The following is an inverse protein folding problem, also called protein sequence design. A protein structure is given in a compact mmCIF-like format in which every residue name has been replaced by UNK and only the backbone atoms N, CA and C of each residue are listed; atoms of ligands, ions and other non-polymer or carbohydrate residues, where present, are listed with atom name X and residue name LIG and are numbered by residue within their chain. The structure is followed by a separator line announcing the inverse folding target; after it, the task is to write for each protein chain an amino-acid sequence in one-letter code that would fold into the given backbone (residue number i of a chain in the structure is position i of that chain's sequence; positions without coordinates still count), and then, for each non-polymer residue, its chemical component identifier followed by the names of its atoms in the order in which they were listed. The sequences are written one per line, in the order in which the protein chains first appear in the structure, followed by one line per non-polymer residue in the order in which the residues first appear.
data_IF_754400574404
#
_entry.id   IF_754400574404
#
_cell.length_a   1.000
_cell.length_b   1.000
_cell.length_c   1.000
_cell.angle_alpha   90.00
_cell.angle_beta   90.00
_cell.angle_gamma   90.00
#
_symmetry.space_group_name_H-M   'P 1'
#
loop_
_entity.id
_entity.type
_entity.pdbx_description
1 polymer ?
#
# COMPACT_ATOMS: atom_id res chain seq x y z
N UNK A 1 0.64 -10.10 -2.48
CA UNK A 1 0.84 -8.71 -3.52
C UNK A 1 1.77 -8.41 -3.34
N UNK A 2 2.77 -8.66 -4.00
CA UNK A 2 3.75 -7.25 -4.78
C UNK A 2 3.56 -5.98 -5.41
N UNK A 3 3.54 -5.34 -4.54
CA UNK A 3 2.62 -4.15 -4.54
C UNK A 3 4.20 -3.45 -5.09
N UNK A 4 4.17 -2.70 -6.63
CA UNK A 4 5.17 -2.66 -7.34
C UNK A 4 5.61 -1.39 -6.85
N UNK A 5 4.87 -0.90 -5.48
CA UNK A 5 5.29 0.60 -5.47
C UNK A 5 5.94 0.59 -3.99
N UNK A 6 6.70 -0.04 -3.96
CA UNK A 6 7.52 -0.93 -2.71
C UNK A 6 9.32 -0.63 -3.06
N UNK A 7 9.52 -0.25 -4.56
CA UNK A 7 10.60 0.42 -5.47
C UNK A 7 10.69 1.67 -4.83
N UNK A 8 10.16 2.26 -5.13
CA UNK A 8 10.45 4.11 -4.64
C UNK A 8 10.01 4.15 -2.77
N UNK A 9 9.78 3.42 -2.15
CA UNK A 9 9.75 3.36 -0.31
C UNK A 9 10.63 3.48 -0.28
N UNK A 10 11.21 4.81 -0.21
CA UNK A 10 12.58 5.07 0.78
C UNK A 10 12.84 6.58 1.48
N UNK A 11 13.77 6.53 2.55
CA UNK A 11 13.89 7.92 3.06
C UNK A 11 14.15 8.98 2.18
N UNK A 12 15.33 8.97 1.10
CA UNK A 12 15.42 9.83 0.26
C UNK A 12 14.87 10.13 -0.75
N UNK A 13 14.11 9.34 -1.31
CA UNK A 13 13.27 9.66 -1.75
C UNK A 13 11.77 10.36 -1.58
N UNK A 14 11.98 10.24 0.08
CA UNK A 14 10.60 10.98 0.83
C UNK A 14 11.55 12.57 0.92
N UNK A 15 12.26 12.67 1.25
CA UNK A 15 13.34 13.57 1.71
C UNK A 15 12.72 14.68 0.08
N UNK A 16 13.51 14.05 -0.82
CA UNK A 16 13.67 14.93 -1.90
C UNK A 16 12.18 15.28 -2.66
N UNK A 17 11.18 14.69 -2.41
CA UNK A 17 9.36 15.11 -3.11
C UNK A 17 9.42 15.89 -2.18
N UNK A 18 9.59 16.19 -1.01
CA UNK A 18 8.94 17.56 0.14
C UNK A 18 10.12 18.32 -0.32
N UNK A 19 10.98 18.25 -0.57
CA UNK A 19 11.84 19.49 -0.78
C UNK A 19 11.63 20.09 -2.52
N UNK A 20 10.94 19.36 -3.06
CA UNK A 20 10.48 19.07 -4.17
C UNK A 20 8.60 20.19 -4.00
N UNK A 21 8.10 20.34 -3.13
CA UNK A 21 6.87 20.85 -2.51
C UNK A 21 5.47 20.21 -2.67
N UNK A 22 6.04 18.81 -2.92
CA UNK A 22 5.25 17.26 -2.71
C UNK A 22 5.15 16.72 -1.32
N UNK A 23 3.75 16.00 -1.19
CA UNK A 23 4.15 15.52 -0.67
C UNK A 23 3.84 13.79 -0.96
N UNK A 24 4.40 12.92 -0.03
CA UNK A 24 5.03 11.42 -0.42
C UNK A 24 4.14 10.46 0.77
N UNK A 25 3.65 9.22 0.11
CA UNK A 25 3.22 8.40 0.88
C UNK A 25 3.81 7.12 0.48
N UNK A 26 4.65 6.12 0.84
CA UNK A 26 5.36 4.88 0.06
C UNK A 26 5.43 4.10 0.81
N UNK A 27 5.59 2.63 0.64
CA UNK A 27 5.54 1.21 1.39
C UNK A 27 7.09 0.57 1.46
N UNK A 28 7.25 0.60 2.47
CA UNK A 28 8.98 0.31 2.98
C UNK A 28 8.83 -0.63 2.86
N UNK A 29 10.16 -1.93 2.37
CA UNK A 29 9.85 -3.53 2.54
C UNK A 29 10.94 -4.39 3.01
N UNK A 30 12.19 -3.07 2.12
CA UNK A 30 13.22 -4.10 2.02
C UNK A 30 14.75 -2.85 2.26
N UNK A 31 14.26 -1.27 2.56
CA UNK A 31 15.57 -0.56 2.88
C UNK A 31 15.75 -0.76 4.39
N UNK A 32 16.67 -1.30 4.69
CA UNK A 32 16.79 -1.23 6.25
C UNK A 32 17.63 -0.61 7.25
N UNK A 33 18.62 0.56 6.33
CA UNK A 33 19.57 1.19 6.74
C UNK A 33 19.20 1.86 7.16
N UNK A 34 18.38 2.56 7.05
CA UNK A 34 17.70 4.12 7.84
C UNK A 34 16.35 4.11 8.35
N UNK A 35 15.70 2.75 7.88
CA UNK A 35 14.29 2.49 8.49
C UNK A 35 13.97 1.27 9.44
N UNK A 36 13.70 1.58 10.48
CA UNK A 36 13.39 1.07 11.71
C UNK A 36 12.60 -0.58 11.77
N UNK A 37 12.58 -1.15 10.26
CA UNK A 37 11.99 -2.24 10.09
C UNK A 37 11.36 -3.55 11.18
N UNK A 38 12.46 -3.66 11.44
CA UNK A 38 12.91 -4.83 12.40
C UNK A 38 11.91 -4.29 13.66
N UNK A 39 12.39 -2.98 14.56
CA UNK A 39 11.45 -2.48 15.32
C UNK A 39 9.99 -2.61 15.63
N UNK A 40 9.56 -1.91 13.86
CA UNK A 40 8.31 -2.01 13.79
C UNK A 40 7.62 -3.29 13.90
N UNK A 41 8.41 -4.45 13.35
CA UNK A 41 8.03 -6.01 13.33
C UNK A 41 7.90 -6.60 14.55
N UNK A 42 9.07 -6.16 15.53
CA UNK A 42 9.11 -6.65 16.91
C UNK A 42 8.30 -6.26 17.90
N UNK A 43 8.02 -4.67 17.98
CA UNK A 43 6.81 -4.42 18.74
C UNK A 43 5.31 -4.50 18.16
N UNK A 44 5.31 -5.35 17.23
CA UNK A 44 3.50 -5.13 16.43
C UNK A 44 3.81 -6.90 16.13
N UNK A 45 4.49 -7.54 16.76
CA UNK A 45 4.68 -9.01 17.07
C UNK A 45 3.43 -10.14 17.41
N UNK A 46 3.15 -9.15 18.89
CA UNK A 46 1.85 -9.97 19.71
C UNK A 46 0.91 -8.91 19.44
N UNK A 47 0.84 -7.46 18.84
CA UNK A 47 -0.27 -6.57 18.59
C UNK A 47 -1.73 -7.71 17.90
N UNK A 48 -2.64 -6.78 17.99
CA UNK A 48 -3.83 -7.06 17.87
C UNK A 48 -3.84 -6.39 16.14
N UNK A 49 -4.87 -7.23 15.18
CA UNK A 49 -5.09 -6.97 13.67
C UNK A 49 -5.91 -5.00 13.76
N UNK A 50 -5.22 -4.16 13.27
CA UNK A 50 -5.50 -3.06 13.16
C UNK A 50 -4.95 -1.88 13.83
N UNK A 51 -4.15 -2.68 14.60
CA UNK A 51 -2.88 -1.65 15.33
C UNK A 51 -1.86 -1.19 14.74
N UNK A 52 -1.56 0.06 15.11
CA UNK A 52 -0.41 0.93 13.93
C UNK A 52 0.39 1.27 14.93
N UNK A 53 1.87 1.47 14.86
CA UNK A 53 2.84 2.31 15.48
C UNK A 53 3.37 3.15 14.65
N UNK A 54 3.43 5.01 15.17
CA UNK A 54 3.82 5.78 14.67
C UNK A 54 5.30 6.36 15.13
N UNK A 55 6.06 6.75 14.30
CA UNK A 55 7.54 7.16 14.81
C UNK A 55 7.87 8.54 13.89
N UNK A 56 8.33 9.52 14.69
CA UNK A 56 8.56 10.71 14.00
C UNK A 56 10.33 10.97 14.01
N UNK A 57 10.69 11.31 12.96
CA UNK A 57 11.88 11.73 12.90
C UNK A 57 12.26 12.69 11.90
N UNK A 58 13.21 13.88 12.34
CA UNK A 58 13.74 14.25 11.50
C UNK A 58 14.91 14.63 10.46
N UNK A 59 14.84 14.25 9.14
CA UNK A 59 15.79 14.19 8.28
C UNK A 59 16.42 15.05 7.19
N UNK A 60 17.56 15.48 7.48
CA UNK A 60 17.72 16.97 6.51
C UNK A 60 16.85 18.01 6.39
N UNK A 61 15.75 18.29 7.89
CA UNK A 61 15.12 19.76 7.98
C UNK A 61 13.58 19.11 7.78
N UNK A 62 13.63 17.56 7.24
CA UNK A 62 11.91 16.88 6.65
C UNK A 62 11.65 16.38 7.64
N UNK A 63 10.01 16.92 8.21
CA UNK A 63 9.76 15.97 9.29
C UNK A 63 9.14 14.70 8.28
N UNK A 64 9.37 13.46 9.29
CA UNK A 64 8.96 12.53 8.61
C UNK A 64 8.63 11.52 9.48
N UNK A 65 7.16 10.36 9.17
CA UNK A 65 6.09 9.92 9.57
C UNK A 65 6.45 8.19 9.20
N UNK A 66 7.43 7.61 10.35
CA UNK A 66 7.16 6.10 9.70
C UNK A 66 6.34 5.46 10.41
N UNK A 67 5.87 4.71 10.26
CA UNK A 67 3.90 3.65 10.42
C UNK A 67 4.15 2.17 9.99
N UNK A 68 4.47 2.11 11.17
CA UNK A 68 3.66 0.63 10.83
C UNK A 68 2.63 0.03 11.63
N UNK A 69 2.21 -0.96 10.33
CA UNK A 69 0.49 -1.34 10.87
C UNK A 69 0.22 -2.61 10.62
N UNK A 70 -0.25 -3.46 11.81
CA UNK A 70 -0.48 -4.46 11.83
C UNK A 70 -1.96 -5.07 11.10
N UNK A 71 -1.32 -5.01 9.51
CA UNK A 71 -2.32 -6.07 8.19
C UNK A 71 -3.02 -7.06 8.97
N UNK A 72 -1.85 -7.98 9.14
CA UNK A 72 -2.72 -9.74 9.61
C UNK A 72 -1.86 -10.23 10.81
N UNK A 73 -2.27 -11.05 11.40
CA UNK A 73 -1.51 -12.00 12.76
C UNK A 73 -0.36 -11.97 12.52
N UNK A 74 0.31 -12.54 11.14
CA UNK A 74 1.94 -13.11 10.32
C UNK A 74 2.39 -11.67 9.77
N UNK A 75 1.51 -10.19 9.20
CA UNK A 75 2.27 -9.26 8.40
C UNK A 75 1.78 -8.28 8.75
N UNK A 76 2.83 -7.59 9.58
CA UNK A 76 3.47 -5.83 9.49
C UNK A 76 3.15 -5.18 7.72
N UNK A 77 2.70 -4.34 7.56
CA UNK A 77 3.64 -3.03 6.57
C UNK A 77 3.83 -1.79 7.53
N UNK A 78 4.68 -1.69 6.34
CA UNK A 78 5.42 -0.47 6.91
C UNK A 78 5.56 0.63 5.71
N UNK A 79 5.24 1.91 6.53
CA UNK A 79 4.87 3.05 5.59
C UNK A 79 5.91 4.09 5.85
N UNK A 80 5.88 4.98 4.92
CA UNK A 80 7.05 6.25 5.04
C UNK A 80 5.64 7.53 4.67
N UNK A 81 5.62 8.71 5.36
CA UNK A 81 5.40 9.62 5.05
C UNK A 81 6.14 11.10 5.37
N UNK A 82 5.78 12.18 4.31
CA UNK A 82 6.01 13.11 4.99
C UNK A 82 5.04 14.01 5.29
N UNK A 83 3.55 13.30 5.15
CA UNK A 83 2.25 14.10 5.96
C UNK A 83 2.79 14.49 7.63
N UNK A 84 2.11 15.07 8.19
CA UNK A 84 2.24 15.62 9.56
C UNK A 84 1.38 14.56 10.22
N UNK A 85 1.61 14.20 11.79
CA UNK A 85 1.05 13.72 12.71
C UNK A 85 -0.35 13.05 12.63
N UNK A 86 -0.78 14.68 12.31
CA UNK A 86 -2.42 14.60 11.87
C UNK A 86 -3.50 13.54 11.10
N UNK A 87 -2.53 13.16 9.98
CA UNK A 87 -2.96 11.61 8.97
C UNK A 87 -2.78 10.61 9.57
N UNK A 88 -2.27 10.16 11.19
CA UNK A 88 -2.43 9.16 11.99
C UNK A 88 -3.79 9.03 12.44
N UNK A 89 -5.00 9.35 12.52
CA UNK A 89 -6.15 9.80 12.24
C UNK A 89 -7.41 8.46 11.89
N UNK A 90 -7.84 7.84 12.54
CA UNK A 90 -8.78 6.68 12.23
C UNK A 90 -9.23 6.78 10.48
N UNK A 91 -8.98 6.57 10.04
CA UNK A 91 -9.31 6.24 8.62
C UNK A 91 -10.51 5.60 8.16
N UNK A 92 -10.38 5.19 6.72
CA UNK A 92 -11.57 3.77 5.98
C UNK A 92 -11.54 2.47 6.88
N UNK A 93 -11.97 1.74 7.52
CA UNK A 93 -11.59 0.61 7.46
C UNK A 93 -11.71 -0.51 6.86
N UNK A 94 -10.61 -1.49 6.90
CA UNK A 94 -10.45 -2.15 6.19
C UNK A 94 -11.46 -3.28 6.16
N UNK A 95 -12.72 -4.13 5.35
CA UNK A 95 -13.26 -4.54 5.34
C UNK A 95 -12.46 -6.01 5.22
N UNK A 96 -12.86 -6.90 6.24
CA UNK A 96 -12.01 -8.26 6.17
C UNK A 96 -13.12 -9.06 5.88
N UNK A 97 -13.41 -9.86 4.72
CA UNK A 97 -14.20 -10.86 4.43
C UNK A 97 -13.79 -12.61 4.73
N UNK A 98 -14.71 -13.38 5.07
CA UNK A 98 -14.11 -14.24 5.86
C UNK A 98 -15.09 -15.63 5.74
N UNK A 99 -15.20 -16.94 4.67
CA UNK A 99 -16.19 -17.28 4.94
C UNK A 99 -16.68 -18.20 6.18
N UNK A 100 -17.99 -18.21 6.66
CA UNK A 100 -18.71 -18.62 7.73
C UNK A 100 -18.63 -20.19 7.50
N UNK A 101 -18.71 -20.68 8.79
CA UNK A 101 -19.20 -22.36 8.63
C UNK A 101 -20.20 -22.93 7.72
N UNK A 102 -21.11 -22.10 7.29
CA UNK A 102 -22.06 -21.92 6.38
C UNK A 102 -21.59 -22.03 5.18
N UNK A 103 -20.91 -21.55 4.89
CA UNK A 103 -19.85 -21.03 3.68
C UNK A 103 -20.76 -19.43 2.84
N UNK A 104 -21.26 -19.03 4.00
CA UNK A 104 -21.81 -17.52 3.71
C UNK A 104 -20.59 -16.95 3.89
N UNK A 105 -20.55 -15.27 3.35
CA UNK A 105 -19.16 -14.15 3.40
C UNK A 105 -19.89 -13.64 4.76
N UNK A 106 -19.32 -13.75 5.66
CA UNK A 106 -18.87 -13.03 6.84
C UNK A 106 -18.19 -11.71 6.72
N UNK A 107 -18.75 -11.03 7.03
CA UNK A 107 -17.14 -9.25 7.06
C UNK A 107 -16.79 -8.54 8.34
N UNK A 108 -15.75 -8.71 8.60
CA UNK A 108 -15.22 -7.63 9.98
C UNK A 108 -14.66 -6.21 9.70
N UNK A 109 -14.67 -5.14 10.33
CA UNK A 109 -14.22 -4.41 9.98
C UNK A 109 -13.17 -4.55 10.54
N UNK A 110 -12.07 -3.84 9.85
CA UNK A 110 -10.98 -3.90 10.60
C UNK A 110 -9.66 -2.19 10.80
N UNK A 111 -9.98 -1.62 12.30
CA UNK A 111 -9.00 -0.53 12.35
C UNK A 111 -7.75 -0.19 11.37
N UNK A 112 -8.18 1.35 10.58
CA UNK A 112 -6.96 1.24 9.51
C UNK A 112 -6.59 3.30 9.88
N UNK A 113 -5.53 3.34 10.32
CA UNK A 113 -5.11 5.13 9.99
C UNK A 113 -4.99 5.48 8.46
N UNK A 114 -5.77 7.02 8.42
CA UNK A 114 -6.31 7.29 7.03
C UNK A 114 -4.99 7.23 6.14
N UNK A 115 -3.40 7.99 6.33
CA UNK A 115 -2.18 7.77 5.89
C UNK A 115 -2.55 6.14 5.29
N UNK A 116 -2.43 5.09 5.51
CA UNK A 116 -2.37 4.07 4.89
C UNK A 116 -4.01 3.28 4.09
N UNK A 117 -5.02 4.21 4.12
CA UNK A 117 -6.20 4.50 3.68
C UNK A 117 -6.06 4.72 2.19
N UNK A 118 -5.67 6.05 2.01
CA UNK A 118 -4.95 7.04 1.25
C UNK A 118 -3.95 6.17 0.16
N UNK A 119 -3.63 5.26 1.26
CA UNK A 119 -2.38 4.82 0.05
C UNK A 119 -2.91 3.48 -0.51
N UNK A 120 -3.82 2.88 -0.10
CA UNK A 120 -4.45 1.68 -0.81
C UNK A 120 -5.50 2.39 -1.44
N UNK A 121 -5.79 3.44 -1.48
CA UNK A 121 -7.02 4.05 -2.52
C UNK A 121 -6.13 4.38 -3.75
N UNK A 122 -5.01 5.20 -3.58
CA UNK A 122 -4.42 5.68 -4.91
C UNK A 122 -3.47 4.88 -5.63
N UNK A 123 -3.04 3.55 -4.57
CA UNK A 123 -1.61 3.15 -5.31
C UNK A 123 -1.86 2.13 -6.75
N UNK A 124 -3.67 1.19 -6.85
CA UNK A 124 -3.90 0.38 -7.60
C UNK A 124 -3.66 1.28 -8.89
N UNK A 125 -4.08 2.97 -8.99
CA UNK A 125 -4.46 3.55 -10.08
C UNK A 125 -3.67 2.68 -11.55
N UNK A 126 -2.21 3.12 -11.48
CA UNK A 126 -1.19 2.39 -12.50
C UNK A 126 -1.60 1.08 -12.74
N UNK A 127 -1.89 0.59 -11.75
CA UNK A 127 -1.96 -1.26 -11.56
C UNK A 127 -3.28 -1.34 -12.64
N UNK A 128 -4.34 -0.80 -12.35
CA UNK A 128 -5.80 -1.01 -12.84
C UNK A 128 -5.94 -0.24 -14.57
N UNK A 129 -4.83 0.80 -14.49
CA UNK A 129 -5.00 1.32 -16.35
C UNK A 129 -3.86 0.27 -16.81
N UNK A 130 -3.02 -0.22 -16.57
CA UNK A 130 -2.16 -1.35 -17.25
C UNK A 130 -3.16 -2.38 -17.47
N UNK A 131 -3.60 -2.86 -16.43
CA UNK A 131 -4.55 -4.48 -16.48
C UNK A 131 -5.85 -3.77 -18.01
N UNK A 132 -6.59 -2.76 -17.84
CA UNK A 132 -7.25 -2.28 -18.74
C UNK A 132 -6.91 -2.12 -20.09
N UNK A 133 -5.36 -1.88 -20.62
CA UNK A 133 -4.87 -1.71 -21.56
C UNK A 133 -4.36 -3.23 -22.24
N UNK A 134 -3.58 -3.93 -20.98
CA UNK A 134 -3.51 -5.56 -21.73
C UNK A 134 -4.89 -5.95 -21.72
N UNK A 135 -6.10 -5.67 -21.06
CA UNK A 135 -7.37 -6.22 -21.11
C UNK A 135 -7.85 -5.85 -23.28
N UNK A 136 -8.07 -5.04 -23.35
CA UNK A 136 -8.08 -4.18 -24.99
C UNK A 136 -6.87 -5.04 -25.43
N UNK A 137 -5.36 -5.08 -25.66
CA UNK A 137 -4.84 -6.20 -26.36
C UNK A 137 -5.18 -7.12 -26.60
N UNK A 138 -5.81 -7.98 -25.57
CA UNK A 138 -6.42 -9.06 -25.91
C UNK A 138 -7.30 -9.03 -26.19
N UNK A 139 -8.35 -8.40 -26.23
CA UNK A 139 -9.37 -8.57 -27.16
C UNK A 139 -9.04 -8.20 -28.52
N UNK A 140 -8.63 -7.26 -28.90
CA UNK A 140 -8.14 -6.95 -30.32
C UNK A 140 -7.18 -8.14 -30.80
N UNK A 141 -6.09 -8.67 -30.32
CA UNK A 141 -5.36 -9.73 -30.81
C UNK A 141 -6.24 -10.94 -30.79
N UNK A 142 -7.71 -11.15 -30.10
CA UNK A 142 -8.24 -12.27 -30.13
C UNK A 142 -9.31 -12.26 -31.89
N UNK A 143 -9.62 -10.69 -31.78
CA UNK A 143 -10.39 -10.36 -32.98
C UNK A 143 -10.17 -10.39 -34.14
N UNK A 144 -8.32 -10.41 -34.24
CA UNK A 144 -7.48 -10.65 -35.18
C UNK A 144 -7.02 -11.82 -35.63
N UNK A 145 -7.52 -13.04 -34.35
CA UNK A 145 -7.67 -14.37 -34.80
C UNK A 145 -8.69 -14.80 -35.11
N UNK A 146 -10.30 -14.31 -35.57
CA UNK A 146 -10.94 -14.93 -35.70
C UNK A 146 -11.68 -14.40 -37.05
N UNK A 147 -10.96 -13.04 -37.44
CA UNK A 147 -11.06 -12.99 -38.71
C UNK A 147 -10.92 -14.42 -39.74
N UNK A 148 -11.65 -14.87 -40.37
CA UNK A 148 -11.51 -16.16 -40.98
C UNK A 148 -10.76 -15.52 -42.60
N UNK A 149 -9.51 -15.98 -42.66
CA UNK A 149 -8.88 -15.84 -44.09
C UNK A 149 -10.00 -16.26 -44.97
N UNK A 150 -10.60 -14.68 -45.50
CA UNK A 150 -11.48 -15.49 -46.91
C UNK A 150 -10.76 -15.57 -48.56
N UNK A 151 -10.85 -16.93 -48.50
CA UNK A 151 -11.20 -17.45 -49.57
C UNK A 151 -10.70 -16.56 -50.64
N UNK A 152 -9.70 -16.93 -51.35
CA UNK A 152 -10.04 -16.36 -53.28
C UNK A 152 -9.32 -17.16 -53.97
#
# INVERSE_FOLDING_TARGET
MKSHHSWFGSIPAAVAVKKSGADFIGNVKTAKKQFPIAFLNEQLKDAPRGLHLALSAIVDGVELIAVGYKYSSKRVLTFISTLGSDDLRPGTPYVARFPDKHGNVATRDVPRPHLVSEYFKRSPAVDVHNQLRQHERRRSAICARQTPANVL
#
